data_IF_390567334784
#
_entry.id   IF_390567334784
#
_cell.length_a   1.000
_cell.length_b   1.000
_cell.length_c   1.000
_cell.angle_alpha   90.00
_cell.angle_beta   90.00
_cell.angle_gamma   90.00
#
_symmetry.space_group_name_H-M   'P 1'
#
loop_
_entity.id
_entity.type
_entity.pdbx_description
1 polymer ?
#
# COMPACT_ATOMS: atom_id res chain seq x y z
N UNK A 1 18.03 -11.50 -3.43
CA UNK A 1 18.76 -10.46 -3.61
C UNK A 1 19.05 -10.58 -5.25
N UNK A 2 19.61 -9.20 -5.92
CA UNK A 2 20.12 -9.08 -7.15
C UNK A 2 21.84 -9.55 -6.94
N UNK A 3 21.77 -10.74 -7.95
CA UNK A 3 23.73 -11.06 -7.40
C UNK A 3 24.31 -9.73 -8.60
N UNK A 4 25.44 -9.54 -7.52
CA UNK A 4 26.23 -8.32 -7.93
C UNK A 4 25.68 -6.87 -7.97
N UNK A 5 25.05 -6.19 -7.28
CA UNK A 5 24.75 -5.27 -6.68
C UNK A 5 25.24 -4.13 -6.76
N UNK A 6 26.65 -4.55 -6.03
CA UNK A 6 27.71 -3.54 -6.04
C UNK A 6 28.33 -3.09 -7.51
N UNK A 7 28.65 -4.16 -8.70
CA UNK A 7 28.85 -4.19 -10.02
C UNK A 7 27.66 -3.07 -10.67
N UNK A 8 26.74 -2.96 -10.06
CA UNK A 8 25.70 -2.17 -11.10
C UNK A 8 25.76 -0.79 -10.46
N UNK A 9 25.77 -0.82 -8.84
CA UNK A 9 25.50 0.55 -8.14
C UNK A 9 27.24 1.04 -8.80
N UNK A 10 28.24 1.08 -8.66
CA UNK A 10 29.61 1.26 -9.42
C UNK A 10 29.79 1.54 -11.10
N UNK A 11 28.89 1.11 -11.47
CA UNK A 11 28.62 1.51 -12.92
C UNK A 11 28.44 2.21 -13.24
N UNK A 12 26.58 2.54 -12.51
CA UNK A 12 26.09 4.07 -12.33
C UNK A 12 26.93 5.02 -11.37
N UNK A 13 27.89 4.80 -10.52
CA UNK A 13 28.61 6.03 -10.26
C UNK A 13 29.29 6.63 -11.13
N UNK A 14 30.24 5.40 -11.55
CA UNK A 14 31.00 5.93 -12.81
C UNK A 14 30.89 6.22 -13.95
N UNK A 15 29.55 6.33 -14.17
CA UNK A 15 29.29 7.40 -15.74
C UNK A 15 28.75 8.87 -15.08
N UNK A 16 28.84 9.49 -13.65
CA UNK A 16 28.55 10.55 -13.34
C UNK A 16 30.01 10.86 -12.29
N UNK A 17 30.89 10.74 -13.14
CA UNK A 17 32.39 10.97 -11.78
C UNK A 17 32.64 10.09 -10.96
N UNK A 18 31.90 9.34 -10.18
CA UNK A 18 31.83 9.13 -8.76
C UNK A 18 31.89 7.61 -8.78
N UNK A 19 32.40 7.15 -7.22
CA UNK A 19 32.67 5.50 -7.11
C UNK A 19 31.60 5.30 -5.49
N UNK A 20 31.63 4.41 -5.55
CA UNK A 20 30.80 3.93 -4.47
C UNK A 20 31.61 3.72 -3.23
N UNK A 21 31.48 4.09 -2.22
CA UNK A 21 32.08 3.86 -1.07
C UNK A 21 31.74 2.75 -0.16
N UNK A 22 30.39 3.11 0.13
CA UNK A 22 29.31 1.90 0.89
C UNK A 22 28.15 1.84 0.09
N UNK A 23 27.51 0.52 0.50
CA UNK A 23 25.98 0.61 0.24
C UNK A 23 25.57 -0.33 0.90
N UNK A 24 24.12 -0.30 1.34
CA UNK A 24 23.73 -1.01 2.40
C UNK A 24 21.59 -1.11 1.46
N UNK A 25 21.29 -2.22 1.24
CA UNK A 25 19.92 -2.56 0.73
C UNK A 25 18.95 -2.15 2.01
N UNK A 26 18.08 -1.67 1.44
CA UNK A 26 16.83 -1.19 2.53
C UNK A 26 15.76 -0.90 1.71
N UNK A 27 15.28 -1.18 0.51
CA UNK A 27 14.18 -1.38 0.16
C UNK A 27 14.05 -2.59 -0.98
N UNK A 28 12.55 -3.59 -0.93
CA UNK A 28 12.51 -4.26 -2.25
C UNK A 28 11.11 -4.02 -2.53
N UNK A 29 10.47 -3.71 -3.96
CA UNK A 29 9.27 -3.87 -4.33
C UNK A 29 8.82 -4.58 -5.71
N UNK A 30 8.08 -5.47 -5.50
CA UNK A 30 7.86 -6.25 -6.44
C UNK A 30 7.00 -5.52 -7.97
N UNK A 31 7.46 -5.80 -9.08
CA UNK A 31 6.91 -5.15 -9.98
C UNK A 31 6.86 -5.59 -11.14
N UNK A 32 6.01 -5.56 -12.27
CA UNK A 32 6.10 -6.01 -13.77
C UNK A 32 6.23 -7.94 -13.22
N UNK A 33 7.40 -8.36 -13.95
CA UNK A 33 8.24 -9.28 -14.58
C UNK A 33 9.26 -9.74 -13.11
N UNK A 34 9.50 -8.15 -12.54
CA UNK A 34 11.15 -8.30 -11.33
C UNK A 34 10.94 -8.06 -10.55
N UNK A 35 11.66 -6.52 -9.78
CA UNK A 35 11.47 -5.92 -8.57
C UNK A 35 12.44 -4.82 -8.60
N UNK A 36 11.91 -3.48 -8.10
CA UNK A 36 13.01 -2.34 -7.74
C UNK A 36 13.57 -2.83 -6.38
N UNK A 37 14.81 -2.42 -6.01
CA UNK A 37 15.80 -2.61 -5.31
C UNK A 37 16.17 -1.05 -4.93
N UNK A 38 15.99 -0.84 -3.45
CA UNK A 38 16.86 0.78 -3.52
C UNK A 38 18.19 0.13 -2.26
N UNK A 39 18.89 0.80 -2.59
CA UNK A 39 20.24 0.75 -1.66
C UNK A 39 20.16 2.28 -1.35
N UNK A 40 20.79 2.69 -0.15
CA UNK A 40 21.51 3.71 0.55
C UNK A 40 22.89 3.69 0.18
N UNK A 41 23.73 4.64 0.05
CA UNK A 41 24.69 4.43 -1.48
C UNK A 41 25.63 5.59 -0.66
N UNK A 42 26.68 5.45 0.04
CA UNK A 42 27.74 6.68 0.09
C UNK A 42 28.56 6.88 -0.87
N UNK A 43 28.64 7.53 -2.09
CA UNK A 43 29.57 8.21 -3.24
C UNK A 43 30.57 8.82 -2.15
N UNK A 44 32.03 8.55 -3.48
CA UNK A 44 33.14 9.61 -2.84
C UNK A 44 32.81 10.20 -4.92
N UNK A 45 32.83 11.47 -4.72
CA UNK A 45 32.75 12.34 -5.79
C UNK A 45 34.09 13.51 -5.57
N UNK A 46 34.98 13.28 -6.25
CA UNK A 46 35.85 14.54 -6.41
C UNK A 46 36.80 14.78 -4.74
N UNK A 47 37.02 13.53 -4.14
CA UNK A 47 37.40 13.46 -2.80
C UNK A 47 36.25 13.75 -1.85
N UNK A 48 35.32 14.00 -1.36
CA UNK A 48 34.36 14.34 -0.84
C UNK A 48 33.15 12.98 -0.96
N UNK A 49 32.55 12.84 0.29
CA UNK A 49 31.52 11.76 0.32
C UNK A 49 29.96 12.47 0.42
N UNK A 50 29.09 12.20 -0.52
CA UNK A 50 28.24 12.20 -0.31
C UNK A 50 27.07 11.29 0.00
N UNK A 51 25.72 10.96 0.05
CA UNK A 51 24.98 10.12 0.71
C UNK A 51 23.88 10.23 -0.24
N UNK A 52 22.99 9.38 -0.86
CA UNK A 52 22.31 9.41 -1.81
C UNK A 52 21.50 8.07 -1.67
N UNK A 53 20.01 7.52 -2.22
CA UNK A 53 19.87 6.48 -2.86
C UNK A 53 19.52 6.20 -4.39
N UNK A 54 19.82 4.76 -4.31
CA UNK A 54 19.77 4.66 -5.58
C UNK A 54 18.78 3.72 -5.46
N UNK A 55 18.34 3.31 -6.77
CA UNK A 55 17.35 2.41 -6.99
C UNK A 55 17.61 1.67 -8.20
N UNK A 56 17.27 0.26 -8.31
CA UNK A 56 17.43 -0.82 -9.40
C UNK A 56 16.06 -1.83 -9.51
N UNK A 57 15.35 -1.31 -11.29
CA UNK A 57 14.65 -2.02 -11.56
C UNK A 57 14.76 -3.29 -12.32
N UNK A 58 14.59 -4.22 -12.03
CA UNK A 58 15.02 -5.65 -12.74
C UNK A 58 14.21 -5.72 -13.55
N UNK A 59 12.53 -5.20 -14.21
CA UNK A 59 11.79 -5.38 -14.76
C UNK A 59 11.72 -4.98 -16.27
N UNK A 60 11.52 -6.39 -17.13
CA UNK A 60 11.50 -5.69 -18.33
C UNK A 60 11.03 -4.65 -19.48
N UNK A 61 10.46 -4.45 -18.15
CA UNK A 61 9.09 -3.22 -18.55
C UNK A 61 9.61 -2.04 -18.14
N UNK A 62 10.53 -1.74 -17.68
CA UNK A 62 10.91 -1.38 -16.83
C UNK A 62 11.25 0.33 -17.59
N UNK A 63 10.92 1.44 -16.94
CA UNK A 63 10.48 2.77 -17.64
C UNK A 63 11.76 3.63 -17.39
N UNK A 64 12.32 4.16 -18.76
CA UNK A 64 13.59 4.94 -18.98
C UNK A 64 13.65 6.48 -19.42
N UNK A 65 14.62 7.30 -18.56
CA UNK A 65 14.22 8.47 -19.26
C UNK A 65 15.60 9.69 -18.87
N UNK A 66 15.97 10.51 -19.37
CA UNK A 66 17.17 11.01 -19.23
C UNK A 66 17.84 11.25 -17.88
N UNK A 67 17.31 10.99 -16.85
CA UNK A 67 17.88 10.75 -15.55
C UNK A 67 18.09 9.27 -15.37
N UNK A 68 17.92 8.23 -15.94
CA UNK A 68 17.93 7.07 -15.51
C UNK A 68 19.07 6.33 -16.76
N UNK A 69 19.72 4.48 -16.37
CA UNK A 69 20.62 4.44 -16.73
C UNK A 69 20.10 3.00 -17.45
N UNK A 70 20.18 2.15 -18.24
CA UNK A 70 19.99 0.84 -18.74
C UNK A 70 21.63 0.17 -18.63
N UNK A 71 21.61 -0.88 -17.72
CA UNK A 71 22.43 -1.83 -17.57
C UNK A 71 22.00 -3.05 -17.76
N UNK A 72 23.21 -3.59 -18.63
CA UNK A 72 23.15 -5.28 -18.57
C UNK A 72 23.97 -5.74 -17.29
N UNK A 73 23.04 -6.81 -17.45
CA UNK A 73 23.60 -7.65 -16.16
C UNK A 73 23.91 -8.99 -16.61
N UNK A 74 25.06 -9.70 -15.59
CA UNK A 74 25.35 -10.72 -16.39
C UNK A 74 24.86 -11.78 -16.91
N UNK A 75 23.39 -11.90 -16.48
CA UNK A 75 22.39 -12.99 -17.21
C UNK A 75 22.44 -12.40 -18.40
N UNK A 76 22.67 -11.44 -18.94
CA UNK A 76 22.23 -11.09 -20.72
C UNK A 76 20.99 -10.39 -20.53
N UNK A 77 19.91 -9.92 -19.84
CA UNK A 77 18.77 -9.01 -19.12
C UNK A 77 19.11 -8.12 -18.74
N UNK A 78 18.24 -6.66 -18.70
CA UNK A 78 18.73 -5.43 -18.86
C UNK A 78 18.33 -5.20 -17.15
N UNK A 79 18.75 -3.78 -16.64
CA UNK A 79 18.01 -3.41 -15.68
C UNK A 79 18.03 -1.68 -15.59
N UNK A 80 17.29 -0.83 -15.37
CA UNK A 80 17.24 0.22 -15.49
C UNK A 80 17.49 1.36 -14.02
N UNK A 81 18.57 1.73 -13.63
CA UNK A 81 19.01 2.24 -12.49
C UNK A 81 19.33 4.26 -12.85
N UNK A 82 18.69 4.36 -11.46
CA UNK A 82 18.04 6.14 -10.72
C UNK A 82 19.03 5.79 -10.27
N UNK A 83 18.79 7.24 -9.42
CA UNK A 83 19.04 8.10 -8.16
C UNK A 83 18.16 8.93 -7.67
N UNK A 84 17.16 9.03 -6.66
CA UNK A 84 16.24 9.58 -6.12
C UNK A 84 16.97 11.23 -5.95
N UNK A 85 16.04 11.81 -6.62
CA UNK A 85 14.36 11.71 -6.43
C UNK A 85 14.17 11.78 -8.03
N UNK A 86 14.84 11.02 -8.90
CA UNK A 86 14.66 11.40 -10.96
C UNK A 86 14.24 9.76 -10.33
N UNK A 87 13.12 9.47 -10.49
CA UNK A 87 12.11 8.16 -10.63
C UNK A 87 11.61 8.56 -11.94
N UNK A 88 11.87 6.94 -12.87
CA UNK A 88 10.99 7.38 -14.11
C UNK A 88 9.94 7.23 -14.82
N UNK A 89 9.52 6.23 -13.08
CA UNK A 89 7.71 6.20 -13.17
C UNK A 89 6.94 6.91 -12.85
N UNK A 90 8.04 8.50 -11.85
CA UNK A 90 7.07 9.27 -11.36
C UNK A 90 7.45 11.02 -11.93
N UNK A 91 7.80 11.40 -12.53
CA UNK A 91 8.60 12.18 -12.82
C UNK A 91 8.19 13.70 -12.27
N UNK A 92 6.99 14.08 -12.03
CA UNK A 92 6.82 15.02 -10.60
C UNK A 92 6.97 14.77 -9.69
N UNK A 93 8.36 13.50 -9.02
CA UNK A 93 8.87 13.67 -7.48
C UNK A 93 9.67 14.68 -7.52
N UNK A 94 10.59 14.73 -8.71
CA UNK A 94 11.98 15.83 -8.35
C UNK A 94 10.81 16.88 -7.89
N UNK A 95 9.62 17.77 -8.15
CA UNK A 95 9.54 18.72 -8.50
C UNK A 95 8.85 19.07 -7.01
N UNK A 96 8.33 17.92 -5.98
CA UNK A 96 8.45 18.13 -4.68
C UNK A 96 9.45 17.67 -3.86
N UNK A 97 10.39 17.17 -4.38
CA UNK A 97 11.53 16.94 -3.63
C UNK A 97 12.00 18.13 -2.78
N UNK A 98 12.05 19.29 -3.83
CA UNK A 98 12.98 20.57 -3.12
C UNK A 98 12.06 21.69 -2.67
N UNK A 99 12.02 22.50 -2.03
CA UNK A 99 10.87 23.39 -1.14
C UNK A 99 10.88 24.19 -2.30
N UNK A 100 12.04 25.01 -3.02
CA UNK A 100 11.82 25.89 -4.09
C UNK A 100 10.66 25.77 -5.21
N UNK A 101 11.14 24.28 -5.66
CA UNK A 101 10.38 23.95 -6.67
C UNK A 101 8.96 22.89 -6.41
N UNK A 102 8.85 22.80 -4.94
CA UNK A 102 7.83 22.61 -5.06
C UNK A 102 6.69 24.13 -4.52
N UNK A 103 6.91 25.01 -4.17
CA UNK A 103 6.72 26.40 -4.24
C UNK A 103 6.35 26.72 -5.25
N UNK A 104 7.19 26.57 -6.23
CA UNK A 104 5.96 26.92 -7.95
C UNK A 104 5.56 26.17 -8.15
N UNK A 105 5.51 25.06 -7.78
CA UNK A 105 4.52 24.16 -8.35
C UNK A 105 3.00 24.12 -7.73
N UNK A 106 2.75 24.08 -6.28
CA UNK A 106 1.59 24.65 -5.64
C UNK A 106 1.54 25.56 -5.82
N UNK A 107 2.26 26.67 -6.37
CA UNK A 107 1.76 28.22 -7.03
C UNK A 107 0.14 27.84 -8.49
N UNK A 108 0.76 26.85 -8.58
CA UNK A 108 -0.27 26.43 -10.05
C UNK A 108 -1.51 26.15 -9.70
N UNK A 109 -1.42 25.99 -8.29
CA UNK A 109 -3.34 25.46 -7.56
C UNK A 109 -3.61 26.57 -7.24
N UNK A 110 -2.46 27.40 -6.87
CA UNK A 110 -3.60 28.73 -5.78
C UNK A 110 -3.21 28.41 -4.55
N UNK A 111 -1.61 27.74 -4.11
CA UNK A 111 -1.62 27.76 -3.15
C UNK A 111 -0.34 28.33 -2.80
N UNK A 112 -0.34 29.39 -1.46
CA UNK A 112 1.15 29.92 -1.38
C UNK A 112 1.75 29.06 -0.37
N UNK A 113 2.96 28.56 -1.44
CA UNK A 113 3.93 27.91 0.36
C UNK A 113 5.32 28.43 0.22
N UNK A 114 4.81 29.70 0.51
CA UNK A 114 6.34 30.30 1.04
C UNK A 114 6.29 29.71 2.64
N UNK A 115 7.99 29.59 3.42
CA UNK A 115 7.67 28.85 4.16
C UNK A 115 7.00 27.45 4.82
N UNK A 116 6.49 27.18 3.62
CA UNK A 116 5.85 25.44 3.67
C UNK A 116 6.74 24.34 4.41
N UNK A 117 6.03 23.70 5.22
CA UNK A 117 7.08 22.39 5.59
C UNK A 117 6.43 21.27 4.23
N UNK A 118 7.53 20.67 4.07
CA UNK A 118 7.15 19.02 3.44
C UNK A 118 7.74 18.13 3.64
N UNK A 119 6.84 17.20 3.82
CA UNK A 119 7.13 15.49 4.50
C UNK A 119 6.93 14.90 3.90
N UNK A 120 7.71 14.35 3.30
CA UNK A 120 7.44 12.86 2.49
C UNK A 120 6.85 11.83 3.54
N UNK A 121 5.98 11.68 3.39
CA UNK A 121 4.82 10.62 3.77
C UNK A 121 4.87 9.15 3.42
N UNK A 122 5.15 8.95 2.30
CA UNK A 122 5.67 7.66 1.48
C UNK A 122 6.43 8.17 0.39
N UNK A 123 7.39 7.17 0.41
CA UNK A 123 7.77 6.61 -1.26
C UNK A 123 8.00 5.24 -1.43
N UNK A 124 6.91 5.03 -2.33
CA UNK A 124 7.18 3.08 -3.39
C UNK A 124 7.93 3.30 -4.63
N UNK A 125 8.80 3.39 -4.60
CA UNK A 125 9.49 3.15 -5.92
C UNK A 125 9.33 2.75 -6.78
N UNK A 126 9.04 3.22 -8.25
CA UNK A 126 8.21 3.00 -9.58
C UNK A 126 6.70 2.92 -9.40
N UNK A 127 5.94 3.46 -8.08
CA UNK A 127 4.92 2.90 -7.79
C UNK A 127 3.82 4.69 -7.56
N UNK A 128 4.60 5.17 -6.38
CA UNK A 128 3.49 6.27 -5.88
C UNK A 128 5.08 7.42 -4.89
N UNK A 129 4.89 8.84 -4.86
CA UNK A 129 5.32 9.09 -3.78
C UNK A 129 4.35 9.82 -3.11
N UNK A 130 4.06 10.52 -1.83
CA UNK A 130 2.99 11.72 -0.71
C UNK A 130 4.29 12.37 -0.03
N UNK A 131 3.61 13.34 -0.34
CA UNK A 131 4.15 14.73 0.26
C UNK A 131 3.14 14.53 1.16
N UNK A 132 3.32 15.46 2.52
CA UNK A 132 2.50 16.10 3.42
C UNK A 132 3.20 17.52 3.51
N UNK A 133 2.14 19.00 3.45
CA UNK A 133 2.14 20.03 2.57
C UNK A 133 1.95 20.69 3.70
N UNK A 134 2.38 21.22 4.61
CA UNK A 134 1.91 22.21 5.31
C UNK A 134 2.39 23.74 5.29
N UNK A 135 1.15 24.53 5.38
CA UNK A 135 0.98 26.06 4.53
C UNK A 135 0.32 27.02 5.79
N UNK A 136 0.47 27.90 6.06
CA UNK A 136 0.12 28.85 6.80
C UNK A 136 -1.92 28.94 6.38
N UNK A 137 -1.63 28.49 5.06
CA UNK A 137 -3.54 28.10 4.85
C UNK A 137 -4.32 26.65 5.16
N UNK A 138 -3.44 26.15 5.27
CA UNK A 138 -4.21 24.73 5.09
C UNK A 138 -2.78 23.48 5.43
N UNK A 139 -3.41 22.02 5.40
CA UNK A 139 -2.60 20.99 5.02
C UNK A 139 -2.96 20.45 4.12
N UNK A 140 -2.11 20.09 2.63
CA UNK A 140 -2.42 19.58 1.56
C UNK A 140 -1.54 17.89 1.59
N UNK A 141 -1.27 17.32 0.78
CA UNK A 141 -1.05 16.15 -0.09
C UNK A 141 -1.05 16.42 -1.35
N UNK A 142 0.36 15.78 -1.37
CA UNK A 142 0.66 16.09 -3.45
C UNK A 142 1.36 14.42 -3.45
N UNK A 143 0.02 13.49 -3.89
CA UNK A 143 0.17 12.11 -4.18
C UNK A 143 0.46 12.15 -5.74
N UNK A 144 2.25 11.58 -5.79
CA UNK A 144 2.69 11.55 -6.86
C UNK A 144 2.52 9.94 -7.62
N UNK A 145 1.94 9.49 -8.59
CA UNK A 145 1.86 8.88 -9.19
C UNK A 145 2.33 8.64 -10.84
N UNK A 146 2.05 7.44 -11.34
CA UNK A 146 2.33 7.49 -12.92
C UNK A 146 1.23 8.24 -13.96
N UNK A 147 1.90 9.16 -14.40
CA UNK A 147 1.37 9.81 -15.27
C UNK A 147 -0.04 9.54 -16.00
N UNK A 148 -0.06 8.43 -16.36
CA UNK A 148 -1.38 7.60 -16.54
C UNK A 148 -1.88 7.42 -15.73
N UNK A 149 -2.38 7.06 -14.36
CA UNK A 149 -2.66 7.15 -13.14
C UNK A 149 -3.59 8.18 -12.62
N UNK A 150 -3.43 9.63 -13.06
CA UNK A 150 -3.49 11.03 -11.87
C UNK A 150 -4.65 10.88 -12.17
N UNK A 151 -5.22 10.96 -14.16
CA UNK A 151 -6.39 11.92 -14.22
C UNK A 151 -7.51 10.60 -13.95
N UNK A 152 -7.61 9.76 -13.51
CA UNK A 152 -8.21 8.34 -13.23
C UNK A 152 -8.51 8.48 -11.63
N UNK A 153 -7.25 9.02 -10.87
CA UNK A 153 -7.88 9.05 -9.79
C UNK A 153 -8.31 10.52 -9.20
N UNK A 154 -8.25 11.36 -9.72
CA UNK A 154 -8.90 12.58 -9.89
C UNK A 154 -10.57 12.35 -9.87
N UNK A 155 -11.15 11.61 -10.92
CA UNK A 155 -12.10 11.63 -11.85
C UNK A 155 -13.38 10.42 -10.73
N UNK A 156 -12.46 9.78 -9.51
CA UNK A 156 -12.58 9.18 -8.94
C UNK A 156 -13.13 9.65 -7.60
N UNK A 157 -12.06 10.52 -7.05
CA UNK A 157 -12.16 11.31 -6.39
C UNK A 157 -13.58 12.31 -6.58
N UNK A 158 -13.47 12.67 -7.55
CA UNK A 158 -14.95 13.74 -7.79
C UNK A 158 -16.48 13.00 -8.12
N UNK A 159 -16.07 11.80 -8.66
CA UNK A 159 -17.32 10.98 -8.47
C UNK A 159 -17.58 10.36 -7.34
N UNK A 160 -17.01 10.22 -6.23
CA UNK A 160 -17.31 9.77 -4.69
C UNK A 160 -18.08 11.47 -3.89
N UNK A 161 -17.22 12.37 -3.97
CA UNK A 161 -17.61 13.60 -4.12
C UNK A 161 -19.10 14.20 -4.35
N UNK A 162 -19.43 14.22 -5.52
CA UNK A 162 -20.33 14.17 -6.18
C UNK A 162 -21.24 12.88 -5.56
N UNK A 163 -21.19 11.84 -5.48
CA UNK A 163 -22.33 10.94 -5.00
C UNK A 163 -22.31 11.22 -3.00
N UNK A 164 -21.90 11.93 -2.46
CA UNK A 164 -21.85 12.74 -1.32
C UNK A 164 -20.98 12.36 -0.64
N UNK A 165 -20.10 11.53 -0.67
CA UNK A 165 -18.77 10.43 0.17
C UNK A 165 -17.94 11.69 0.72
N UNK A 166 -17.57 11.59 1.47
CA UNK A 166 -16.40 12.57 2.36
C UNK A 166 -15.14 11.43 2.55
N UNK A 167 -14.47 12.04 1.23
CA UNK A 167 -13.09 11.77 0.65
C UNK A 167 -12.18 12.92 0.38
N UNK A 168 -10.81 12.45 0.35
CA UNK A 168 -9.65 13.60 0.20
C UNK A 168 -10.39 14.83 -1.00
N UNK A 169 -10.72 15.97 -0.81
CA UNK A 169 -11.01 16.85 -2.18
C UNK A 169 -9.62 16.96 -3.28
N UNK A 170 -10.25 16.36 -4.45
CA UNK A 170 -8.84 16.84 -5.26
C UNK A 170 -9.25 18.76 -5.80
N UNK A 171 -7.94 19.10 -5.84
CA UNK A 171 -7.30 20.20 -6.14
C UNK A 171 -7.29 20.56 -7.44
N UNK A 172 -7.28 19.26 -7.79
CA UNK A 172 -6.17 19.09 -9.53
C UNK A 172 -5.40 18.12 -9.54
N UNK A 173 -5.05 17.78 -10.77
CA UNK A 173 -3.94 17.02 -11.27
C UNK A 173 -2.64 17.67 -12.07
N UNK A 174 -1.90 17.25 -12.47
CA UNK A 174 -0.82 17.06 -13.57
C UNK A 174 -0.64 15.95 -14.58
N UNK A 175 -0.69 16.33 -15.83
CA UNK A 175 -0.04 15.46 -16.61
C UNK A 175 1.15 14.57 -16.52
N UNK A 176 2.31 15.06 -15.77
CA UNK A 176 3.14 14.80 -14.97
C UNK A 176 2.97 13.57 -13.78
N UNK A 177 1.95 13.42 -13.44
CA UNK A 177 1.38 12.38 -12.15
C UNK A 177 1.62 13.37 -11.24
N UNK A 178 1.18 14.46 -10.71
CA UNK A 178 1.09 15.02 -9.43
C UNK A 178 -0.53 15.31 -9.25
N UNK A 179 -0.89 14.65 -8.10
CA UNK A 179 -2.79 15.01 -7.79
C UNK A 179 -2.48 15.76 -6.52
N UNK A 180 -2.93 16.97 -6.28
CA UNK A 180 -3.23 18.06 -5.12
C UNK A 180 -4.50 17.41 -4.37
N UNK A 181 -4.11 16.68 -3.50
CA UNK A 181 -5.54 16.41 -2.43
C UNK A 181 -5.51 17.61 -0.86
N UNK A 182 -6.69 18.09 -0.63
CA UNK A 182 -6.81 18.21 0.59
C UNK A 182 -7.08 17.50 1.51
N UNK A 183 -6.65 18.17 2.77
CA UNK A 183 -6.66 17.19 4.10
C UNK A 183 -8.34 15.97 4.46
N UNK A 184 -8.28 14.76 4.60
CA UNK A 184 -9.62 14.18 4.93
C UNK A 184 -9.78 14.76 6.15
N UNK A 185 -11.00 15.09 6.78
CA UNK A 185 -11.15 15.93 8.44
C UNK A 185 -11.41 14.71 9.19
N UNK A 186 -11.05 14.73 10.26
CA UNK A 186 -11.23 13.14 11.22
C UNK A 186 -9.64 12.61 11.59
N UNK A 187 -10.02 11.59 11.82
CA UNK A 187 -8.96 10.91 12.04
C UNK A 187 -8.96 9.41 11.98
N UNK A 188 -7.95 8.45 11.79
CA UNK A 188 -7.89 7.29 11.48
C UNK A 188 -8.24 6.09 12.62
N UNK A 189 -9.32 5.56 11.96
CA UNK A 189 -10.10 4.43 13.20
C UNK A 189 -9.14 3.70 13.73
N UNK A 190 -7.79 3.42 13.05
CA UNK A 190 -7.03 2.18 13.72
C UNK A 190 -6.05 3.15 15.07
N UNK A 191 -6.07 4.51 15.01
CA UNK A 191 -5.56 5.45 16.51
C UNK A 191 -6.73 5.14 17.29
N UNK A 192 -7.90 5.05 17.44
CA UNK A 192 -9.14 4.70 18.43
C UNK A 192 -9.74 3.44 18.35
N UNK A 193 -8.98 2.68 18.24
CA UNK A 193 -9.48 1.10 18.27
C UNK A 193 -9.31 0.71 19.63
N UNK A 194 -9.09 1.34 20.92
CA UNK A 194 -9.04 1.22 21.92
C UNK A 194 -10.94 1.20 22.42
N UNK A 195 -11.51 2.58 21.71
CA UNK A 195 -12.41 2.86 22.10
C UNK A 195 -13.68 1.95 21.24
N UNK A 196 -13.28 1.61 19.76
CA UNK A 196 -14.07 1.09 18.72
C UNK A 196 -14.35 -0.64 18.92
N UNK A 197 -13.28 -1.15 19.34
CA UNK A 197 -12.81 -2.49 19.55
C UNK A 197 -14.09 -3.55 19.51
N UNK A 198 -15.27 -3.06 20.88
CA UNK A 198 -15.95 -3.37 21.36
C UNK A 198 -16.68 -3.02 21.04
N UNK A 199 -17.29 -2.10 20.47
CA UNK A 199 -18.77 -0.87 20.27
C UNK A 199 -19.28 -1.56 19.45
N UNK A 200 -20.77 -1.94 19.40
CA UNK A 200 -21.58 -2.00 18.36
C UNK A 200 -21.60 -1.21 17.40
N UNK A 201 -21.49 -0.19 17.88
CA UNK A 201 -22.39 1.31 16.93
C UNK A 201 -21.20 1.60 16.19
N UNK A 202 -20.01 1.13 16.30
CA UNK A 202 -19.01 1.19 15.22
C UNK A 202 -18.62 0.45 14.22
N UNK A 203 -19.17 -0.80 14.50
CA UNK A 203 -19.93 -2.07 13.61
C UNK A 203 -21.14 -1.48 12.57
N UNK A 204 -22.28 -1.20 13.04
CA UNK A 204 -23.02 0.20 12.25
C UNK A 204 -22.87 0.81 11.38
N UNK A 205 -21.74 1.66 12.14
CA UNK A 205 -21.24 2.63 10.65
C UNK A 205 -20.46 2.08 9.71
N UNK A 206 -19.50 0.97 9.70
CA UNK A 206 -19.36 0.07 9.03
C UNK A 206 -20.28 -0.61 7.83
N UNK A 207 -21.29 -0.77 8.24
CA UNK A 207 -22.32 -1.51 7.73
C UNK A 207 -22.80 -0.50 6.81
N UNK A 208 -22.86 0.97 7.51
CA UNK A 208 -23.60 1.98 6.59
C UNK A 208 -22.69 2.71 5.79
N UNK A 209 -20.62 3.16 5.93
CA UNK A 209 -20.33 3.03 5.11
C UNK A 209 -20.10 1.98 3.67
N UNK A 210 -19.89 0.64 3.82
CA UNK A 210 -20.05 -0.01 3.12
C UNK A 210 -21.35 -0.15 2.12
N UNK A 211 -22.44 -0.10 2.24
CA UNK A 211 -24.01 0.58 1.76
C UNK A 211 -23.66 1.73 1.29
N UNK A 212 -22.97 2.88 1.88
CA UNK A 212 -23.26 4.35 0.77
C UNK A 212 -21.68 4.22 0.06
N UNK A 213 -20.75 3.19 -0.11
CA UNK A 213 -19.47 3.50 -1.09
C UNK A 213 -20.31 2.06 -2.18
N UNK A 214 -21.01 1.17 -1.98
CA UNK A 214 -22.14 0.76 -3.19
C UNK A 214 -22.21 0.98 -3.62
N UNK A 215 -23.17 2.39 -3.25
CA UNK A 215 -24.38 3.37 -4.18
C UNK A 215 -23.58 4.16 -5.14
N UNK A 216 -22.10 4.40 -4.86
CA UNK A 216 -21.40 5.48 -5.76
C UNK A 216 -21.61 4.92 -7.04
N UNK A 217 -21.66 5.50 -8.33
CA UNK A 217 -22.05 5.17 -9.66
C UNK A 217 -20.45 5.27 -9.95
N UNK A 218 -19.80 4.04 -10.52
CA UNK A 218 -18.75 3.26 -11.09
C UNK A 218 -18.63 2.72 -12.26
N UNK A 219 -18.29 2.98 -13.57
CA UNK A 219 -17.64 2.36 -14.88
C UNK A 219 -16.80 1.52 -14.64
N UNK A 220 -15.44 1.88 -13.82
CA UNK A 220 -14.44 1.45 -13.55
C UNK A 220 -14.40 0.04 -12.70
N UNK A 221 -13.28 -0.79 -12.86
CA UNK A 221 -13.11 -1.82 -12.27
C UNK A 221 -12.69 -1.49 -11.25
N UNK A 222 -12.80 -1.89 -9.99
CA UNK A 222 -11.84 -2.64 -8.43
C UNK A 222 -10.74 -2.91 -8.58
N UNK A 223 -9.96 -3.05 -7.89
CA UNK A 223 -8.67 -3.80 -8.12
C UNK A 223 -8.84 -4.74 -7.83
N UNK A 224 -8.44 -6.01 -8.70
CA UNK A 224 -9.31 -7.05 -8.67
C UNK A 224 -8.72 -8.27 -7.33
N UNK A 225 -9.41 -8.88 -7.12
CA UNK A 225 -9.70 -9.80 -5.77
C UNK A 225 -8.87 -10.39 -5.59
N UNK A 226 -7.77 -10.43 -3.88
CA UNK A 226 -6.85 -11.33 -3.63
C UNK A 226 -6.55 -12.23 -3.92
N UNK A 227 -8.00 -13.51 -3.79
CA UNK A 227 -8.18 -14.45 -4.23
C UNK A 227 -7.92 -14.91 -5.30
N UNK A 228 -8.00 -14.35 -6.04
CA UNK A 228 -7.38 -14.92 -7.96
C UNK A 228 -6.60 -14.68 -7.81
N UNK A 229 -5.64 -14.33 -6.77
CA UNK A 229 -3.89 -14.07 -6.88
C UNK A 229 -2.85 -15.52 -5.98
N UNK A 230 -4.18 -16.24 -5.20
CA UNK A 230 -3.87 -17.39 -3.98
C UNK A 230 -2.98 -18.33 -4.08
N UNK A 231 -2.59 -18.90 -5.56
CA UNK A 231 -1.36 -19.38 -6.48
C UNK A 231 0.21 -18.44 -6.60
N UNK A 232 -0.29 -17.31 -6.87
CA UNK A 232 0.62 -16.03 -7.07
C UNK A 232 2.00 -16.39 -5.37
N UNK A 233 0.26 -16.06 -4.13
CA UNK A 233 1.19 -16.48 -2.88
C UNK A 233 1.67 -17.81 -2.04
N UNK A 234 1.41 -19.01 -3.22
CA UNK A 234 2.01 -19.67 -2.49
C UNK A 234 3.61 -20.27 -3.00
N UNK A 235 3.44 -19.69 -4.59
CA UNK A 235 5.15 -19.53 -5.08
C UNK A 235 5.66 -18.44 -4.45
N UNK A 236 5.46 -17.18 -4.07
CA UNK A 236 6.18 -16.37 -3.17
C UNK A 236 6.46 -16.85 -1.38
N UNK A 237 5.36 -17.52 -0.83
CA UNK A 237 5.85 -18.20 0.21
C UNK A 237 7.02 -19.20 0.03
N UNK A 238 6.81 -20.16 -0.68
CA UNK A 238 7.83 -20.76 -1.14
C UNK A 238 9.32 -20.42 -1.27
N UNK A 239 9.55 -19.32 -1.85
CA UNK A 239 10.39 -18.32 -2.51
C UNK A 239 11.21 -17.60 -0.88
N UNK A 240 9.83 -16.68 -0.29
CA UNK A 240 10.69 -15.74 0.37
C UNK A 240 10.62 -16.08 2.01
N UNK A 241 9.64 -17.03 2.16
CA UNK A 241 9.24 -17.59 3.75
C UNK A 241 9.43 -19.42 3.88
N UNK A 242 10.33 -19.86 3.49
CA UNK A 242 10.02 -21.57 2.73
C UNK A 242 9.45 -22.12 4.15
N UNK A 243 9.86 -21.76 5.34
CA UNK A 243 9.56 -22.50 6.48
C UNK A 243 7.73 -22.43 7.10
N UNK A 244 7.21 -21.12 6.32
CA UNK A 244 5.61 -21.30 6.20
C UNK A 244 4.94 -21.78 5.05
N UNK A 245 5.85 -22.37 3.84
CA UNK A 245 5.68 -22.64 2.64
C UNK A 245 4.50 -24.21 2.58
N UNK A 246 4.70 -25.30 3.75
CA UNK A 246 3.91 -26.11 4.29
C UNK A 246 2.63 -25.95 4.44
N UNK A 247 2.70 -24.92 5.52
CA UNK A 247 1.34 -24.10 6.17
C UNK A 247 0.29 -23.65 5.15
N UNK A 248 1.15 -23.12 4.28
CA UNK A 248 0.18 -22.29 2.92
C UNK A 248 -0.21 -23.15 2.06
N UNK A 249 0.67 -24.41 1.34
CA UNK A 249 0.30 -25.36 0.52
C UNK A 249 -0.47 -26.20 1.05
N UNK A 250 -1.20 -26.48 2.06
CA UNK A 250 -2.16 -27.03 3.02
C UNK A 250 -3.21 -26.59 2.60
N UNK A 251 -3.51 -24.97 2.62
CA UNK A 251 -4.62 -23.91 2.86
C UNK A 251 -4.84 -23.62 1.38
N UNK A 252 -3.95 -23.64 0.98
CA UNK A 252 -4.99 -22.90 -0.85
C UNK A 252 -5.35 -23.68 -1.64
N UNK A 253 -5.08 -25.01 -1.69
CA UNK A 253 -6.49 -25.78 -1.93
C UNK A 253 -7.95 -25.49 -1.83
N UNK A 254 -7.68 -25.72 0.30
CA UNK A 254 -9.00 -25.28 0.52
C UNK A 254 -9.82 -23.80 0.43
N UNK A 255 -9.07 -22.73 0.29
CA UNK A 255 -9.54 -21.74 -0.51
C UNK A 255 -9.70 -21.30 -2.14
N UNK A 256 -9.47 -22.05 -2.53
CA UNK A 256 -9.49 -22.18 -4.21
C UNK A 256 -11.01 -22.76 -4.38
N UNK A 257 -11.28 -24.26 -3.73
CA UNK A 257 -12.25 -24.59 -3.37
C UNK A 257 -13.57 -23.96 -2.97
N UNK A 258 -13.45 -23.05 -1.74
CA UNK A 258 -14.72 -22.06 -1.61
C UNK A 258 -14.66 -21.19 -1.84
N UNK A 259 -13.35 -19.99 -2.31
CA UNK A 259 -13.76 -19.08 -3.49
C UNK A 259 -14.57 -19.52 -4.94
N UNK A 260 -14.34 -21.16 -5.62
CA UNK A 260 -15.14 -21.60 -6.54
C UNK A 260 -16.68 -21.93 -6.63
N UNK A 261 -16.68 -22.08 -5.44
CA UNK A 261 -17.89 -22.82 -5.15
C UNK A 261 -19.16 -22.28 -4.72
N UNK A 262 -18.74 -20.65 -4.71
CA UNK A 262 -19.56 -19.72 -4.63
C UNK A 262 -19.72 -19.42 -5.43
N UNK A 263 -20.83 -18.57 -6.06
CA UNK A 263 -21.01 -17.50 -7.03
C UNK A 263 -20.44 -15.83 -6.84
N UNK A 264 -19.82 -15.27 -7.54
CA UNK A 264 -19.57 -13.67 -7.14
C UNK A 264 -20.92 -13.49 -7.21
N UNK A 265 -21.53 -12.35 -6.05
CA UNK A 265 -22.28 -11.52 -6.02
C UNK A 265 -22.30 -10.27 -7.14
N UNK A 266 -23.35 -9.85 -7.41
CA UNK A 266 -23.57 -8.87 -8.49
C UNK A 266 -22.43 -7.62 -8.07
N UNK A 267 -21.70 -7.08 -9.28
CA UNK A 267 -20.30 -6.17 -9.11
C UNK A 267 -21.66 -4.81 -8.45
N UNK A 268 -20.81 -4.47 -7.41
CA UNK A 268 -21.32 -2.83 -7.08
C UNK A 268 -19.85 -2.58 -6.95
N UNK A 269 -19.96 -0.98 -6.45
CA UNK A 269 -18.74 0.14 -6.12
C UNK A 269 -18.21 -0.66 -4.79
N UNK A 270 -16.75 -0.87 -4.81
CA UNK A 270 -16.09 -1.12 -3.57
C UNK A 270 -15.11 -0.82 -3.79
N UNK A 271 -14.08 -0.39 -1.86
CA UNK A 271 -13.29 0.72 -2.05
C UNK A 271 -11.75 -0.33 -2.43
N UNK A 272 -12.18 -1.53 -2.39
CA UNK A 272 -10.86 -2.19 -3.21
C UNK A 272 -9.68 -2.68 -2.64
N UNK A 273 -9.62 -1.84 -0.96
CA UNK A 273 -8.31 -1.85 -0.27
C UNK A 273 -8.25 -1.62 1.05
N UNK A 274 -10.01 -1.80 1.67
CA UNK A 274 -10.45 -1.51 3.02
C UNK A 274 -9.82 -1.96 3.85
N UNK A 275 -9.53 -1.06 4.89
CA UNK A 275 -8.76 -1.60 6.25
C UNK A 275 -9.10 -0.10 7.29
N UNK A 276 -8.60 0.11 8.67
CA UNK A 276 -8.94 0.91 9.30
C UNK A 276 -8.40 2.15 9.51
N UNK A 277 -7.03 1.92 8.78
CA UNK A 277 -6.17 2.91 8.89
C UNK A 277 -6.53 4.17 7.21
N UNK A 278 -7.51 3.91 6.58
CA UNK A 278 -8.17 4.34 5.47
C UNK A 278 -9.63 4.67 5.74
N UNK A 279 -10.22 4.19 6.83
CA UNK A 279 -11.20 4.69 7.61
C UNK A 279 -11.48 6.25 8.60
N UNK A 280 -11.72 7.38 8.53
CA UNK A 280 -11.86 7.93 9.29
C UNK A 280 -12.60 8.17 10.19
N UNK A 281 -12.75 8.60 11.61
CA UNK A 281 -14.10 8.66 12.69
C UNK A 281 -13.58 10.26 13.37
N UNK A 282 -15.31 10.40 13.61
CA UNK A 282 -15.15 11.75 14.32
C UNK A 282 -14.14 11.79 15.92
N UNK A 283 -13.07 12.56 16.02
CA UNK A 283 -12.10 12.05 17.40
C UNK A 283 -13.01 12.24 18.74
N UNK A 284 -14.53 13.13 18.88
CA UNK A 284 -15.13 13.11 19.80
C UNK A 284 -15.79 12.26 20.33
N UNK A 285 -16.29 11.21 18.86
CA UNK A 285 -17.16 9.97 18.94
C UNK A 285 -16.57 9.02 18.25
N UNK A 286 -15.75 8.32 18.47
CA UNK A 286 -15.09 7.45 17.47
C UNK A 286 -15.74 6.38 16.71
N UNK A 287 -16.89 6.46 17.39
CA UNK A 287 -17.91 4.40 16.49
C UNK A 287 -18.19 5.49 15.39
N UNK A 288 -18.46 6.70 15.19
CA UNK A 288 -18.47 7.86 13.66
C UNK A 288 -17.41 7.74 12.77
N UNK A 289 -17.65 7.25 11.50
CA UNK A 289 -16.99 6.90 10.73
C UNK A 289 -17.97 8.38 9.46
N UNK A 290 -16.84 9.06 9.84
CA UNK A 290 -16.85 10.59 8.74
C UNK A 290 -16.11 10.48 7.45
N UNK A 291 -15.34 9.18 7.55
CA UNK A 291 -15.08 9.44 6.36
C UNK A 291 -13.83 8.26 5.20
N UNK A 292 -13.36 8.17 4.16
CA UNK A 292 -12.64 7.22 3.34
C UNK A 292 -11.65 7.99 2.82
N UNK A 293 -10.08 7.16 2.82
CA UNK A 293 -9.31 7.71 2.38
C UNK A 293 -8.63 6.94 1.50
N UNK A 294 -7.67 6.95 0.75
CA UNK A 294 -7.11 6.12 -0.42
C UNK A 294 -7.77 5.28 -1.45
N UNK A 295 -8.96 5.80 -1.96
CA UNK A 295 -9.95 5.30 -3.36
C UNK A 295 -9.29 5.03 -4.58
N UNK A 296 -7.83 4.57 -4.50
CA UNK A 296 -7.04 4.68 -5.67
C UNK A 296 -7.47 3.87 -6.18
N UNK A 297 -8.26 2.59 -5.66
CA UNK A 297 -8.51 1.22 -5.71
C UNK A 297 -10.26 0.77 -5.48
N UNK A 298 -10.80 1.62 -5.74
CA UNK A 298 -12.20 1.53 -5.54
C UNK A 298 -12.97 1.53 -7.05
N UNK A 299 -13.90 0.88 -7.05
CA UNK A 299 -14.88 0.58 -8.50
C UNK A 299 -15.58 -0.56 -8.24
N UNK A 300 -16.10 -1.11 -9.54
CA UNK A 300 -16.48 -1.97 -9.92
C UNK A 300 -15.85 -3.49 -9.23
N UNK A 301 -16.76 -4.24 -8.17
CA UNK A 301 -16.30 -5.69 -7.43
C UNK A 301 -17.13 -6.22 -6.70
N UNK A 302 -16.70 -7.11 -5.94
CA UNK A 302 -17.58 -7.54 -5.05
C UNK A 302 -17.65 -7.43 -3.65
N UNK A 303 -18.68 -6.70 -3.04
CA UNK A 303 -18.81 -6.79 -1.53
C UNK A 303 -17.87 -7.49 -0.79
N UNK A 304 -17.76 -8.57 -1.03
CA UNK A 304 -17.04 -9.54 0.06
C UNK A 304 -15.29 -9.39 -0.11
N UNK A 305 -15.12 -8.23 -0.89
CA UNK A 305 -13.48 -8.06 -1.09
C UNK A 305 -13.28 -7.08 0.02
N UNK A 306 -14.29 -5.77 -0.55
CA UNK A 306 -14.19 -5.14 1.24
C UNK A 306 -13.84 -5.62 2.76
N UNK A 307 -14.71 -6.66 2.65
CA UNK A 307 -14.99 -7.58 4.33
C UNK A 307 -13.89 -7.88 4.19
N UNK A 308 -13.26 -8.83 3.32
CA UNK A 308 -12.13 -9.53 3.32
C UNK A 308 -11.02 -9.13 3.67
N UNK A 309 -10.96 -7.83 3.12
CA UNK A 309 -9.67 -6.90 3.38
C UNK A 309 -9.89 -6.48 4.82
N UNK A 310 -11.05 -5.62 5.07
CA UNK A 310 -10.88 -5.37 6.59
C UNK A 310 -10.72 -6.28 7.22
N UNK A 311 -11.10 -8.17 7.38
CA UNK A 311 -11.25 -8.69 8.56
C UNK A 311 -9.34 -8.96 8.51
N UNK A 312 -8.86 -8.93 6.90
CA UNK A 312 -7.40 -9.35 6.96
C UNK A 312 -6.55 -8.62 7.78
N UNK A 313 -6.64 -7.43 7.71
CA UNK A 313 -5.71 -6.25 8.52
C UNK A 313 -6.10 -5.85 9.44
N UNK A 314 -7.71 -5.99 10.10
CA UNK A 314 -7.52 -6.22 11.56
C UNK A 314 -6.82 -7.18 12.09
N UNK A 315 -6.54 -8.48 12.00
CA UNK A 315 -6.11 -9.96 12.39
C UNK A 315 -4.33 -9.25 12.13
N UNK A 316 -3.76 -8.88 11.11
CA UNK A 316 -2.54 -7.91 11.36
C UNK A 316 -1.99 -7.18 12.09
N UNK A 317 -3.12 -6.40 12.43
CA UNK A 317 -3.17 -5.13 12.95
C UNK A 317 -2.96 -5.64 14.65
N UNK A 318 -3.76 -7.04 15.34
CA UNK A 318 -4.04 -7.47 15.80
C UNK A 318 -2.73 -8.29 16.74
N UNK A 319 -2.11 -9.27 15.65
CA UNK A 319 -0.93 -9.77 15.90
C UNK A 319 0.35 -9.08 15.71
N UNK A 320 0.19 -7.97 15.54
CA UNK A 320 1.27 -7.00 15.44
C UNK A 320 1.38 -6.20 16.84
N UNK A 321 0.28 -5.87 17.10
CA UNK A 321 0.06 -5.29 18.55
C UNK A 321 0.96 -6.07 19.77
N UNK A 322 0.38 -7.33 19.95
CA UNK A 322 0.39 -8.51 20.71
C UNK A 322 2.36 -8.47 20.89
N UNK A 323 2.82 -8.70 19.34
CA UNK A 323 3.99 -8.82 19.58
C UNK A 323 5.22 -7.48 20.07
N UNK A 324 4.59 -5.92 19.72
CA UNK A 324 5.14 -5.20 20.50
C UNK A 324 4.87 -5.01 21.61
N UNK A 325 4.15 -5.96 22.51
CA UNK A 325 3.69 -5.69 23.50
C UNK A 325 2.29 -4.63 23.99
N UNK A 326 1.74 -3.85 22.83
CA UNK A 326 0.25 -3.18 23.31
C UNK A 326 -0.80 -4.74 24.12
N UNK A 327 -0.84 -4.42 24.81
CA UNK A 327 -2.17 -5.17 25.22
C UNK A 327 -3.30 -4.74 25.03
N UNK A 328 -3.60 -3.50 25.36
CA UNK A 328 -4.54 -3.04 25.44
C UNK A 328 -5.38 -2.58 23.80
N UNK A 329 -4.64 -2.39 22.91
CA UNK A 329 -4.54 -2.28 21.77
C UNK A 329 -4.81 -3.69 21.03
N UNK A 330 -4.12 -4.39 21.41
CA UNK A 330 -4.38 -6.11 21.18
C UNK A 330 -5.80 -6.59 21.20
N UNK A 331 -6.00 -6.70 22.51
CA UNK A 331 -7.37 -6.77 23.04
C UNK A 331 -8.01 -6.26 22.27
N UNK A 332 -8.42 -5.50 21.69
CA UNK A 332 -9.32 -4.23 21.20
C UNK A 332 -9.31 -4.58 19.94
N UNK A 333 -7.91 -4.62 18.94
CA UNK A 333 -8.49 -5.37 17.62
C UNK A 333 -8.90 -6.69 17.92
N UNK A 334 -8.45 -7.81 18.56
CA UNK A 334 -8.72 -8.84 18.87
C UNK A 334 -10.78 -9.53 19.24
N UNK A 335 -10.82 -8.19 19.90
CA UNK A 335 -12.24 -8.08 19.73
C UNK A 335 -13.30 -7.57 18.40
N UNK A 336 -12.46 -6.85 17.86
CA UNK A 336 -13.04 -6.27 16.74
C UNK A 336 -12.92 -7.25 15.23
N UNK A 337 -11.59 -7.77 15.43
CA UNK A 337 -11.49 -8.83 14.53
C UNK A 337 -12.79 -10.17 15.05
N UNK A 338 -13.15 -10.97 16.18
CA UNK A 338 -13.85 -11.88 16.47
C UNK A 338 -15.70 -10.80 15.90
N UNK A 339 -16.10 -9.82 16.00
CA UNK A 339 -17.03 -9.26 15.93
C UNK A 339 -17.22 -8.97 14.19
N UNK A 340 -16.43 -8.98 13.15
CA UNK A 340 -16.12 -9.16 12.05
C UNK A 340 -16.11 -10.60 11.42
N UNK A 341 -15.42 -11.26 12.31
CA UNK A 341 -15.00 -12.81 11.81
C UNK A 341 -16.80 -13.30 11.80
N UNK A 342 -17.87 -12.73 12.54
CA UNK A 342 -19.78 -13.17 12.44
C UNK A 342 -20.15 -13.12 11.60
N UNK A 343 -19.33 -11.72 10.75
CA UNK A 343 -20.62 -11.04 9.28
C UNK A 343 -19.85 -12.13 8.25
N UNK A 344 -18.89 -13.05 8.52
CA UNK A 344 -18.23 -13.53 7.18
C UNK A 344 -18.97 -14.67 6.55
N UNK A 345 -20.71 -14.37 6.51
CA UNK A 345 -21.11 -15.47 6.10
C UNK A 345 -21.37 -16.42 5.21
N UNK A 346 -20.47 -15.86 3.90
CA UNK A 346 -20.43 -16.87 2.83
C UNK A 346 -18.97 -17.47 2.52
N UNK A 347 -19.26 -18.82 2.03
CA UNK A 347 -17.74 -19.34 1.97
C UNK A 347 -16.75 -18.47 1.24
N UNK A 348 -17.25 -17.73 0.04
CA UNK A 348 -16.79 -16.83 -0.82
C UNK A 348 -15.74 -15.78 0.15
N UNK A 349 -16.60 -15.33 1.10
CA UNK A 349 -15.65 -14.00 1.72
C UNK A 349 -14.82 -14.35 2.63
N UNK A 350 -15.09 -15.85 3.34
CA UNK A 350 -14.04 -16.56 4.17
C UNK A 350 -12.66 -17.07 3.25
N UNK A 351 -13.10 -17.38 1.91
CA UNK A 351 -11.71 -17.46 1.18
C UNK A 351 -11.00 -16.44 1.18
N UNK A 352 -11.83 -15.39 0.54
CA UNK A 352 -11.19 -13.70 0.31
C UNK A 352 -10.40 -13.51 1.20
N UNK A 353 -10.90 -13.36 2.55
CA UNK A 353 -10.38 -13.09 4.30
C UNK A 353 -9.18 -14.01 3.97
N UNK A 354 -9.23 -15.35 4.25
CA UNK A 354 -7.99 -16.42 4.49
C UNK A 354 -6.80 -16.14 3.17
N UNK A 355 -7.22 -15.24 2.37
CA UNK A 355 -6.18 -15.35 1.29
C UNK A 355 -5.22 -13.63 1.86
N UNK A 356 -6.10 -12.70 2.19
CA UNK A 356 -5.48 -11.53 2.88
C UNK A 356 -4.60 -12.12 3.84
N UNK A 357 -5.00 -12.71 4.83
CA UNK A 357 -4.35 -13.45 6.11
C UNK A 357 -2.81 -14.02 5.44
N UNK A 358 -3.21 -14.77 4.37
CA UNK A 358 -1.68 -15.91 4.14
C UNK A 358 -1.08 -14.19 3.26
N UNK A 359 -1.48 -13.15 2.30
CA UNK A 359 -0.82 -12.29 2.07
C UNK A 359 0.08 -11.60 3.01
N UNK A 360 -0.58 -11.24 3.90
CA UNK A 360 0.24 -10.50 5.22
C UNK A 360 1.16 -11.47 6.18
N UNK A 361 1.36 -12.73 6.07
CA UNK A 361 1.57 -13.91 6.80
C UNK A 361 3.27 -13.81 6.00
N UNK A 362 2.96 -14.39 4.10
CA UNK A 362 4.27 -13.51 3.69
C UNK A 362 4.77 -12.30 3.69
N UNK A 363 4.42 -11.64 3.88
CA UNK A 363 5.10 -9.82 4.32
C UNK A 363 5.45 -9.94 5.56
N UNK A 364 4.95 -10.71 6.77
CA UNK A 364 5.85 -10.64 7.30
C UNK A 364 6.93 -11.58 7.83
N UNK A 365 6.33 -12.65 7.14
CA UNK A 365 7.59 -13.78 7.31
C UNK A 365 8.73 -13.06 6.55
N UNK A 366 8.37 -12.90 5.42
CA UNK A 366 9.82 -12.54 4.27
C UNK A 366 10.71 -11.39 5.30
N UNK A 367 9.93 -10.79 6.24
CA UNK A 367 11.28 -9.57 6.96
C UNK A 367 12.35 -10.49 7.78
N UNK A 368 11.71 -12.12 8.14
CA UNK A 368 13.14 -13.07 8.41
C UNK A 368 13.42 -12.75 10.22
N UNK A 369 12.55 -11.58 10.37
CA UNK A 369 12.76 -12.04 11.85
C UNK A 369 12.38 -12.44 12.82
N UNK A 370 12.04 -12.97 13.92
CA UNK A 370 11.35 -13.70 15.34
C UNK A 370 9.95 -13.31 15.52
N UNK A 371 10.23 -11.68 15.46
CA UNK A 371 8.66 -11.08 15.31
C UNK A 371 7.78 -11.35 14.20
N UNK A 372 8.64 -10.71 12.90
CA UNK A 372 7.88 -11.07 11.74
C UNK A 372 7.11 -12.48 11.59
N UNK A 373 7.91 -14.36 11.73
CA UNK A 373 7.61 -15.43 12.15
C UNK A 373 6.79 -15.56 13.24
N UNK A 374 6.49 -14.54 14.29
CA UNK A 374 5.60 -14.82 15.34
C UNK A 374 3.89 -14.82 14.52
N UNK A 375 4.21 -13.29 13.56
CA UNK A 375 2.99 -12.74 13.25
C UNK A 375 2.39 -13.34 12.26
N UNK A 376 3.41 -13.98 11.32
CA UNK A 376 3.10 -14.94 10.01
C UNK A 376 2.14 -16.14 10.70
N UNK A 377 3.05 -16.59 11.77
CA UNK A 377 2.42 -18.00 11.91
C UNK A 377 0.87 -18.11 12.70
N UNK A 378 0.64 -17.04 13.34
CA UNK A 378 -0.55 -17.36 13.87
C UNK A 378 -1.48 -16.41 12.89
N UNK A 379 -1.75 -15.61 11.69
CA UNK A 379 -2.02 -15.33 10.86
C UNK A 379 -2.13 -16.35 9.63
N UNK A 380 -1.65 -17.80 9.70
CA UNK A 380 -2.01 -18.51 8.71
C UNK A 380 -2.51 -19.71 10.10
N UNK A 381 -2.37 -19.93 11.13
CA UNK A 381 -3.25 -20.39 11.96
C UNK A 381 -5.08 -20.38 12.03
N UNK A 382 -4.98 -18.56 12.20
CA UNK A 382 -6.28 -17.85 11.83
C UNK A 382 -6.99 -18.19 10.28
N UNK A 383 -6.09 -18.01 9.20
CA UNK A 383 -6.45 -18.92 7.97
C UNK A 383 -7.17 -20.22 8.34
N UNK A 384 -6.47 -20.92 8.68
CA UNK A 384 -6.63 -22.43 8.66
C UNK A 384 -8.08 -22.55 9.59
N UNK A 385 -8.11 -21.85 10.61
CA UNK A 385 -9.35 -21.63 11.44
C UNK A 385 -10.49 -21.09 10.68
N UNK A 386 -10.35 -20.05 9.70
CA UNK A 386 -11.27 -19.16 9.09
C UNK A 386 -11.79 -20.63 8.02
N UNK A 387 -11.06 -21.80 6.85
CA UNK A 387 -11.25 -22.67 6.40
C UNK A 387 -12.13 -23.68 6.46
N UNK A 388 -12.13 -24.15 8.21
CA UNK A 388 -12.66 -24.73 8.98
C UNK A 388 -11.82 -26.23 8.88
N UNK A 389 -10.44 -25.87 8.78
CA UNK A 389 -9.53 -26.71 9.28
C UNK A 389 -8.86 -26.88 10.33
N UNK A 390 -8.31 -28.77 10.39
CA UNK A 390 -8.41 -28.64 12.26
C UNK A 390 -6.30 -27.80 12.42
N UNK A 391 -6.63 -27.85 13.61
CA UNK A 391 -5.01 -27.11 14.19
C UNK A 391 -3.99 -27.90 12.98
#
# INVERSE_FOLDING_TARGET
MIPEAGGLLQRFASSRDAEVFEFHQHDIEPTGDGFIIGFGVTLRVQGAFEKTHIYINTSSDAAVDDHSIRLRRPDGTDSVVWEYPADPSLPALTAMSFPEAAGQTLAKFGIEATGATLTLEAYRPGKRAVFRIDTDSGRFFAKLVHPKAAASIDARHNAFLAAGMTVPVSLGYSESGLLLLDRLPGESAVAHVRSIGGDPRFLQSLDALAARIAAVPMDGRARPSLAARVGWYGARMREQAPIFAPAADALIPAIEAQYRASPPASAVTIHGDMHLGQIFVDPGEPWRITGVLDIDTAGLGEQADDAGALYGHVCVSAAEARVVGDEASGTSFTALAAAIRQRLQTPRVRAIAATHLLGHALASGSRATDRGQQVAGWLLADARSLMGMSP
#
